data_IF_760007903019
#
_entry.id   IF_760007903019
#
_cell.length_a   1.000
_cell.length_b   1.000
_cell.length_c   1.000
_cell.angle_alpha   90.00
_cell.angle_beta   90.00
_cell.angle_gamma   90.00
#
_symmetry.space_group_name_H-M   'P 1'
#
loop_
_entity.id
_entity.type
_entity.pdbx_description
1 polymer ?
#
# COMPACT_ATOMS: atom_id res chain seq x y z
N UNK A 1 -16.60 1.02 -23.48
CA UNK A 1 -15.55 -0.41 -24.56
C UNK A 1 -16.24 -1.36 -24.04
N UNK A 2 -17.18 -2.24 -24.98
CA UNK A 2 -17.59 -3.50 -25.18
C UNK A 2 -16.94 -4.60 -24.95
N UNK A 3 -16.78 -5.64 -24.30
CA UNK A 3 -16.14 -6.64 -24.02
C UNK A 3 -16.83 -7.67 -24.71
N UNK A 4 -16.58 -8.02 -26.29
CA UNK A 4 -16.53 -8.90 -27.24
C UNK A 4 -16.15 -10.37 -26.76
N UNK A 5 -16.49 -10.86 -25.67
CA UNK A 5 -15.86 -12.04 -25.51
C UNK A 5 -16.34 -13.08 -27.07
N UNK A 6 -14.74 -13.13 -27.40
CA UNK A 6 -14.99 -14.03 -28.99
C UNK A 6 -15.05 -15.43 -29.00
N UNK A 7 -16.34 -15.86 -28.43
CA UNK A 7 -16.96 -17.68 -28.25
C UNK A 7 -16.02 -18.28 -29.88
N UNK A 8 -15.05 -18.74 -29.97
CA UNK A 8 -14.86 -19.80 -31.17
C UNK A 8 -15.90 -21.39 -30.63
N UNK A 9 -16.58 -21.57 -31.48
CA UNK A 9 -17.17 -22.81 -31.53
C UNK A 9 -16.78 -23.81 -32.40
N UNK A 10 -16.00 -24.59 -31.42
CA UNK A 10 -15.36 -26.02 -32.86
C UNK A 10 -16.12 -26.95 -32.80
N UNK A 11 -16.54 -26.92 -34.06
CA UNK A 11 -17.69 -28.37 -34.52
C UNK A 11 -16.68 -29.40 -35.34
N UNK A 12 -16.19 -30.69 -34.68
CA UNK A 12 -15.71 -31.53 -35.50
C UNK A 12 -16.82 -32.86 -35.68
N UNK A 13 -17.16 -32.85 -36.64
CA UNK A 13 -18.12 -34.22 -37.24
C UNK A 13 -19.32 -34.13 -36.60
N UNK A 14 -19.92 -32.87 -36.11
CA UNK A 14 -21.50 -32.84 -35.52
C UNK A 14 -21.22 -32.97 -33.62
N UNK A 15 -20.51 -33.23 -32.99
CA UNK A 15 -20.61 -33.21 -32.17
C UNK A 15 -19.91 -31.44 -31.76
N UNK A 16 -20.32 -31.30 -30.42
CA UNK A 16 -20.45 -29.89 -29.69
C UNK A 16 -18.93 -30.19 -28.74
N UNK A 17 -18.31 -30.12 -29.20
CA UNK A 17 -16.94 -30.07 -28.23
C UNK A 17 -16.52 -28.31 -28.16
N UNK A 18 -17.14 -28.69 -26.43
CA UNK A 18 -16.87 -27.29 -25.54
C UNK A 18 -16.89 -26.01 -26.08
N UNK A 19 -16.71 -25.07 -25.53
CA UNK A 19 -16.39 -24.00 -25.91
C UNK A 19 -15.19 -23.67 -25.75
N UNK A 20 -13.71 -23.53 -26.46
CA UNK A 20 -12.23 -23.15 -25.88
C UNK A 20 -12.37 -21.90 -25.87
N UNK A 21 -12.51 -21.23 -24.78
CA UNK A 21 -12.59 -19.90 -24.89
C UNK A 21 -10.75 -19.34 -24.59
N UNK A 22 -10.88 -18.66 -25.77
CA UNK A 22 -9.43 -18.48 -25.84
C UNK A 22 -8.99 -16.74 -25.12
N UNK A 23 -7.91 -17.21 -24.31
CA UNK A 23 -7.38 -16.27 -22.61
C UNK A 23 -7.03 -14.87 -23.63
N UNK A 24 -7.35 -13.87 -23.32
CA UNK A 24 -6.85 -12.96 -23.66
C UNK A 24 -5.55 -13.12 -22.97
N UNK A 25 -4.86 -11.93 -24.19
CA UNK A 25 -3.32 -11.98 -23.72
C UNK A 25 -2.72 -10.49 -23.18
N UNK A 26 -2.50 -10.54 -21.69
CA UNK A 26 -1.98 -9.48 -20.82
C UNK A 26 -0.31 -9.21 -21.63
N UNK A 27 -0.15 -7.99 -22.29
CA UNK A 27 0.83 -7.68 -22.33
C UNK A 27 2.18 -7.53 -21.60
N UNK A 28 1.85 -6.82 -20.48
CA UNK A 28 2.97 -6.36 -19.60
C UNK A 28 2.67 -7.48 -18.73
N UNK A 29 3.89 -7.99 -17.27
CA UNK A 29 3.70 -8.94 -15.93
C UNK A 29 3.04 -7.85 -15.57
N UNK A 30 2.47 -8.10 -14.16
CA UNK A 30 2.25 -7.52 -13.36
C UNK A 30 2.67 -8.36 -11.63
N UNK A 31 3.17 -7.09 -11.01
CA UNK A 31 3.39 -7.63 -9.21
C UNK A 31 1.98 -8.35 -8.72
N UNK A 32 2.05 -9.23 -8.40
CA UNK A 32 1.23 -9.80 -7.08
C UNK A 32 2.16 -9.49 -5.99
N UNK A 33 1.01 -8.62 -5.13
CA UNK A 33 1.37 -9.14 -3.73
C UNK A 33 0.46 -9.49 -2.92
N UNK A 34 1.00 -10.67 -2.14
CA UNK A 34 -0.43 -11.47 -1.19
C UNK A 34 -0.05 -10.31 -0.20
N UNK A 35 -1.08 -10.84 0.65
CA UNK A 35 -1.37 -10.37 1.75
C UNK A 35 -1.59 -11.08 2.93
N UNK A 36 -2.37 -10.80 4.11
CA UNK A 36 -2.89 -11.75 5.33
C UNK A 36 -4.29 -11.89 5.23
N UNK A 37 -4.33 -13.21 6.09
CA UNK A 37 -5.85 -13.54 6.63
C UNK A 37 -7.10 -13.72 5.07
N UNK A 38 -7.83 -13.14 5.75
CA UNK A 38 -8.98 -13.48 4.82
C UNK A 38 -8.80 -12.81 3.52
N UNK A 39 -7.60 -11.78 3.73
CA UNK A 39 -7.97 -11.44 2.00
C UNK A 39 -6.76 -11.89 0.97
N UNK A 40 -5.92 -13.03 1.82
CA UNK A 40 -5.12 -14.19 0.73
C UNK A 40 -6.36 -15.11 0.39
N UNK A 41 -7.06 -15.14 1.18
CA UNK A 41 -7.91 -16.66 0.56
C UNK A 41 -9.01 -16.30 -0.32
N UNK A 42 -9.42 -14.89 -0.03
CA UNK A 42 -10.21 -14.18 -1.27
C UNK A 42 -9.60 -14.04 -2.51
N UNK A 43 -8.35 -13.16 -2.38
CA UNK A 43 -7.65 -12.85 -3.56
C UNK A 43 -7.25 -14.49 -4.37
N UNK A 44 -6.87 -15.14 -3.73
CA UNK A 44 -7.01 -17.19 -4.51
C UNK A 44 -7.92 -16.82 -5.05
N UNK A 45 -9.19 -17.08 -4.84
CA UNK A 45 -10.41 -17.00 -5.07
C UNK A 45 -10.76 -16.26 -6.03
N UNK A 46 -10.38 -15.28 -6.36
CA UNK A 46 -10.78 -13.89 -7.61
C UNK A 46 -9.20 -14.49 -8.47
N UNK A 47 -8.15 -14.58 -8.30
CA UNK A 47 -7.10 -14.89 -9.50
C UNK A 47 -7.44 -16.03 -10.00
N UNK A 48 -8.13 -17.39 -9.29
CA UNK A 48 -8.77 -18.92 -9.80
C UNK A 48 -9.57 -18.82 -10.51
N UNK A 49 -10.87 -17.74 -10.15
CA UNK A 49 -12.37 -17.91 -10.87
C UNK A 49 -12.34 -16.83 -11.94
N UNK A 50 -11.86 -15.78 -11.37
CA UNK A 50 -12.33 -14.26 -12.41
C UNK A 50 -10.88 -13.85 -13.16
N UNK A 51 -9.55 -14.45 -13.08
CA UNK A 51 -8.67 -13.88 -13.74
C UNK A 51 -7.90 -15.13 -14.68
N UNK A 52 -7.43 -15.84 -14.17
CA UNK A 52 -6.38 -17.02 -14.35
C UNK A 52 -7.64 -17.82 -15.97
N UNK A 53 -8.78 -17.67 -15.41
CA UNK A 53 -9.56 -18.58 -16.74
C UNK A 53 -9.74 -17.84 -18.01
N UNK A 54 -9.42 -16.33 -17.90
CA UNK A 54 -9.97 -15.46 -18.61
C UNK A 54 -8.86 -14.95 -19.08
N UNK A 55 -7.62 -14.64 -18.64
CA UNK A 55 -6.49 -14.18 -19.07
C UNK A 55 -5.18 -14.88 -18.59
N UNK A 56 -4.01 -14.40 -19.78
CA UNK A 56 -2.56 -14.93 -20.27
C UNK A 56 -2.13 -14.24 -19.79
N UNK A 57 -1.47 -13.52 -18.33
CA UNK A 57 -1.03 -12.73 -17.51
C UNK A 57 -0.06 -13.97 -16.84
N UNK A 58 1.49 -13.33 -17.00
CA UNK A 58 2.39 -13.17 -16.17
C UNK A 58 2.12 -12.42 -14.59
N UNK A 59 2.69 -13.24 -13.76
CA UNK A 59 2.09 -12.65 -12.16
C UNK A 59 3.69 -13.19 -11.73
N UNK A 60 4.37 -11.78 -11.12
CA UNK A 60 5.23 -12.07 -10.24
C UNK A 60 5.04 -11.75 -8.80
N UNK A 61 4.93 -12.93 -8.18
CA UNK A 61 4.72 -13.18 -6.59
C UNK A 61 5.06 -12.65 -5.90
N UNK A 62 4.74 -12.35 -5.02
CA UNK A 62 5.99 -11.24 -3.66
C UNK A 62 4.46 -11.66 -2.23
N UNK A 63 4.93 -12.58 -0.96
CA UNK A 63 4.49 -12.57 -0.09
C UNK A 63 4.16 -11.87 0.94
N UNK A 64 3.49 -11.26 0.74
CA UNK A 64 3.83 -9.94 2.11
C UNK A 64 2.95 -10.87 3.27
N UNK A 65 2.99 -11.32 3.66
CA UNK A 65 2.26 -11.87 4.80
C UNK A 65 3.27 -11.67 6.10
N UNK A 66 2.79 -11.40 7.89
CA UNK A 66 3.30 -11.08 8.74
C UNK A 66 4.65 -11.91 9.34
N UNK A 67 4.37 -12.86 8.55
CA UNK A 67 5.53 -13.94 9.04
C UNK A 67 6.58 -13.98 8.21
N UNK A 68 6.04 -14.29 7.23
CA UNK A 68 6.84 -13.90 5.66
C UNK A 68 7.84 -12.95 5.83
N UNK A 69 7.16 -11.96 6.31
CA UNK A 69 8.11 -10.94 6.17
C UNK A 69 8.97 -10.41 7.15
N UNK A 70 8.57 -10.84 8.49
CA UNK A 70 9.28 -11.06 9.85
C UNK A 70 10.67 -12.14 9.18
N UNK A 71 10.26 -13.38 8.82
CA UNK A 71 11.37 -13.69 8.29
C UNK A 71 12.59 -13.43 7.20
N UNK A 72 12.19 -12.63 6.34
CA UNK A 72 12.96 -11.72 5.23
C UNK A 72 12.97 -10.50 6.22
N UNK A 73 13.11 -10.00 6.93
CA UNK A 73 13.51 -8.55 7.85
C UNK A 73 12.62 -7.50 7.18
N UNK A 74 11.48 -7.87 6.16
CA UNK A 74 10.50 -6.93 5.90
C UNK A 74 11.80 -6.46 4.51
N UNK A 75 12.55 -7.30 3.86
CA UNK A 75 13.32 -7.15 2.27
C UNK A 75 12.13 -7.59 1.47
N UNK A 76 11.39 -8.45 1.50
CA UNK A 76 10.19 -8.33 0.89
C UNK A 76 9.34 -7.45 0.30
N UNK A 77 9.28 -6.60 1.04
CA UNK A 77 8.39 -5.67 0.89
C UNK A 77 8.95 -4.28 0.48
N UNK A 78 10.29 -4.48 -0.15
CA UNK A 78 11.27 -3.59 -0.85
C UNK A 78 11.34 -4.40 -2.28
N UNK A 79 11.69 -5.32 -1.95
CA UNK A 79 11.54 -6.39 -3.57
C UNK A 79 10.47 -6.18 -4.22
N UNK A 80 9.49 -6.20 -3.84
CA UNK A 80 7.82 -6.05 -4.16
C UNK A 80 7.80 -4.69 -4.67
N UNK A 81 7.84 -3.31 -3.85
CA UNK A 81 7.91 -2.31 -4.44
C UNK A 81 9.14 -1.89 -5.88
N UNK A 82 9.92 -2.46 -5.59
CA UNK A 82 11.04 -2.34 -6.97
C UNK A 82 10.53 -2.92 -7.71
N UNK A 83 10.44 -4.03 -7.99
CA UNK A 83 9.34 -4.77 -8.81
C UNK A 83 8.56 -4.33 -9.74
N UNK A 84 7.55 -3.27 -8.58
CA UNK A 84 6.76 -3.00 -8.86
C UNK A 84 7.47 -1.59 -10.15
N UNK A 85 8.45 -1.01 -9.59
CA UNK A 85 8.74 0.20 -10.09
C UNK A 85 9.62 -0.61 -11.75
N UNK A 86 9.66 -1.55 -12.07
CA UNK A 86 9.97 -1.94 -13.08
C UNK A 86 9.19 -2.65 -14.35
N UNK A 87 8.48 -3.20 -13.18
CA UNK A 87 6.62 -3.44 -14.18
C UNK A 87 5.80 -2.43 -14.32
N UNK A 88 6.13 -1.65 -14.05
CA UNK A 88 5.06 -0.16 -13.91
C UNK A 88 3.70 -0.53 -13.14
N UNK A 89 3.04 -1.68 -12.94
CA UNK A 89 2.19 -2.04 -12.34
C UNK A 89 1.82 -3.31 -11.38
N UNK A 90 1.44 -3.24 -9.96
CA UNK A 90 1.58 -4.08 -9.38
C UNK A 90 -0.25 -4.04 -8.57
N UNK A 91 -0.51 -5.15 -8.25
CA UNK A 91 -1.93 -5.54 -7.07
C UNK A 91 -1.67 -5.96 -6.16
N UNK A 92 -1.77 -5.23 -4.60
CA UNK A 92 -1.19 -5.53 -3.22
C UNK A 92 -2.94 -5.89 -2.51
N UNK A 93 -2.73 -7.18 -1.85
CA UNK A 93 -3.94 -7.59 -0.92
C UNK A 93 -3.43 -6.59 0.68
N UNK A 94 -4.57 -6.51 1.21
CA UNK A 94 -4.24 -6.48 3.11
C UNK A 94 -3.17 -6.29 3.39
N UNK A 95 -2.22 -6.05 4.40
CA UNK A 95 -1.38 -6.71 5.24
C UNK A 95 -1.47 -6.39 6.55
N UNK A 96 -1.26 -7.15 7.71
CA UNK A 96 -1.35 -6.57 9.13
C UNK A 96 0.21 -5.82 8.90
N UNK A 97 -0.06 -4.61 9.94
CA UNK A 97 0.58 -3.40 10.40
C UNK A 97 0.75 -4.02 12.11
N UNK A 98 1.72 -4.50 12.41
CA UNK A 98 2.08 -5.25 13.67
C UNK A 98 1.46 -4.15 14.84
N UNK A 99 0.72 -4.11 16.15
CA UNK A 99 1.07 -3.76 17.00
C UNK A 99 1.41 -4.18 17.91
N UNK A 100 1.97 -4.08 19.29
CA UNK A 100 2.58 -4.86 20.62
C UNK A 100 1.55 -6.09 20.94
N UNK A 101 0.29 -6.24 20.07
CA UNK A 101 -0.66 -7.62 20.70
C UNK A 101 0.24 -8.56 19.63
N UNK A 102 -0.04 -8.06 18.29
CA UNK A 102 0.28 -8.64 17.35
C UNK A 102 1.41 -9.05 17.18
N UNK A 103 2.46 -8.15 17.89
CA UNK A 103 4.21 -9.10 17.84
C UNK A 103 4.17 -10.18 19.16
N UNK A 104 3.54 -10.04 19.41
CA UNK A 104 3.20 -11.20 20.95
C UNK A 104 2.23 -12.42 19.89
N UNK A 105 1.01 -12.07 19.60
CA UNK A 105 0.54 -13.03 18.88
C UNK A 105 1.56 -14.31 17.73
N UNK A 106 2.19 -13.54 16.80
CA UNK A 106 2.85 -14.20 15.95
C UNK A 106 4.56 -14.37 16.48
N UNK A 107 4.67 -13.46 17.24
CA UNK A 107 6.12 -13.84 17.41
C UNK A 107 7.10 -13.43 17.12
N UNK A 108 6.67 -12.03 16.74
CA UNK A 108 7.83 -11.34 15.85
C UNK A 108 8.66 -10.76 16.22
N UNK A 109 10.05 -10.68 15.14
CA UNK A 109 11.55 -10.27 15.68
C UNK A 109 11.41 -8.90 16.35
N UNK A 110 10.07 -7.77 15.46
CA UNK A 110 10.11 -6.61 15.94
C UNK A 110 8.56 -6.01 15.29
N UNK A 111 8.01 -4.56 15.99
CA UNK A 111 7.13 -4.07 15.00
C UNK A 111 7.15 -3.35 13.80
N UNK A 112 7.12 -4.36 12.89
CA UNK A 112 7.35 -3.97 11.80
C UNK A 112 6.25 -3.01 11.12
N UNK A 113 7.05 -2.17 10.32
CA UNK A 113 6.68 -0.53 9.92
C UNK A 113 5.57 -1.05 8.74
N UNK A 114 4.47 -0.52 8.20
CA UNK A 114 3.22 -0.30 7.67
C UNK A 114 4.11 -0.47 5.66
N UNK A 115 3.52 -1.46 5.23
CA UNK A 115 4.21 -1.89 4.21
C UNK A 115 3.71 -1.06 2.91
N UNK A 116 2.60 -0.71 3.52
CA UNK A 116 1.74 0.39 2.09
C UNK A 116 2.44 1.66 2.74
N UNK A 117 3.59 2.72 3.19
CA UNK A 117 4.02 3.27 3.53
C UNK A 117 5.45 2.95 2.90
N UNK A 118 6.38 1.86 3.27
CA UNK A 118 7.28 1.31 2.77
C UNK A 118 7.37 1.64 1.26
N UNK A 119 6.49 0.79 0.77
CA UNK A 119 6.16 0.39 -1.07
C UNK A 119 5.78 2.27 -1.44
N UNK A 120 4.64 2.60 -0.86
CA UNK A 120 4.77 4.38 -1.52
C UNK A 120 6.00 5.38 -1.64
N UNK A 121 6.63 5.12 -0.19
CA UNK A 121 7.91 5.64 -0.47
C UNK A 121 9.30 5.49 -1.38
N UNK A 122 8.86 4.20 -1.83
CA UNK A 122 9.53 3.47 -2.68
C UNK A 122 9.31 4.47 -3.85
N UNK A 123 7.97 4.11 -3.99
CA UNK A 123 7.30 4.60 -5.63
C UNK A 123 7.44 5.89 -5.62
N UNK A 124 7.83 6.93 -4.49
CA UNK A 124 7.95 8.22 -4.88
C UNK A 124 6.79 9.12 -5.53
N UNK A 125 5.19 8.47 -5.36
CA UNK A 125 4.53 8.83 -6.08
C UNK A 125 3.18 9.70 -5.09
N UNK A 126 2.82 10.75 -5.63
CA UNK A 126 1.34 11.53 -5.16
C UNK A 126 -0.10 10.83 -5.42
N UNK A 127 -0.54 10.11 -4.69
CA UNK A 127 -2.11 10.41 -4.87
C UNK A 127 -3.03 10.99 -4.57
N UNK A 128 -3.92 11.39 -5.52
CA UNK A 128 -4.79 12.30 -5.70
C UNK A 128 -6.18 11.29 -5.36
N UNK A 129 -6.95 11.71 -3.92
CA UNK A 129 -8.14 11.16 -3.82
C UNK A 129 -9.92 12.01 -3.94
N UNK A 130 -9.96 12.20 -5.11
CA UNK A 130 -11.34 12.91 -5.27
C UNK A 130 -12.73 12.18 -5.15
N UNK A 131 -13.20 13.09 -4.43
CA UNK A 131 -14.40 12.49 -3.55
C UNK A 131 -16.32 11.79 -5.22
N UNK A 132 -15.84 11.13 -4.73
CA UNK A 132 -17.60 10.63 -5.45
C UNK A 132 -18.46 11.35 -5.21
N UNK A 133 -19.23 12.13 -6.15
CA UNK A 133 -20.20 12.98 -5.41
C UNK A 133 -21.95 12.34 -6.15
N UNK A 134 -22.51 11.74 -5.39
CA UNK A 134 -23.99 11.68 -5.80
C UNK A 134 -24.72 12.42 -5.55
N UNK A 135 -25.25 12.96 -6.91
CA UNK A 135 -26.31 14.15 -6.80
C UNK A 135 -28.00 13.95 -6.09
N UNK A 136 -27.91 12.20 -5.85
CA UNK A 136 -28.94 12.11 -5.51
C UNK A 136 -29.11 11.49 -3.94
N UNK A 137 -28.11 11.99 -3.19
CA UNK A 137 -27.42 11.76 -1.97
C UNK A 137 -26.93 12.97 -1.27
N UNK A 138 -27.94 13.47 0.07
CA UNK A 138 -27.35 14.55 0.39
C UNK A 138 -26.62 14.20 1.30
N UNK A 139 -25.65 15.49 0.99
CA UNK A 139 -24.34 15.77 1.97
C UNK A 139 -24.64 15.84 3.00
N UNK A 140 -23.56 15.31 4.09
CA UNK A 140 -23.69 14.65 5.84
C UNK A 140 -23.41 16.49 6.02
N UNK A 141 -22.79 17.11 5.14
CA UNK A 141 -22.39 18.78 5.77
C UNK A 141 -22.62 19.89 4.30
N UNK A 142 -23.75 20.05 4.22
CA UNK A 142 -24.71 20.43 3.38
C UNK A 142 -23.77 21.49 2.63
N UNK A 143 -23.16 22.52 3.54
CA UNK A 143 -22.71 23.75 2.70
C UNK A 143 -21.28 23.08 1.96
N UNK A 144 -20.74 22.25 1.82
CA UNK A 144 -20.09 21.89 1.23
C UNK A 144 -20.14 21.51 0.06
N UNK A 145 -20.22 22.58 -0.98
CA UNK A 145 -20.47 22.33 -2.07
C UNK A 145 -19.50 21.89 -3.38
N UNK A 146 -18.16 22.05 -2.53
CA UNK A 146 -17.16 21.93 -3.82
C UNK A 146 -16.48 20.62 -3.83
N UNK A 147 -16.16 19.66 -4.40
CA UNK A 147 -15.18 18.53 -4.19
C UNK A 147 -14.07 19.08 -3.09
N UNK A 148 -13.55 18.09 -2.07
CA UNK A 148 -12.10 18.36 -1.60
C UNK A 148 -11.68 16.92 -2.00
N UNK A 149 -10.47 17.40 -2.95
CA UNK A 149 -9.36 16.54 -2.99
C UNK A 149 -8.57 16.59 -1.98
N UNK A 150 -8.15 15.16 -1.45
CA UNK A 150 -7.28 14.81 -0.54
C UNK A 150 -6.05 14.31 -1.52
N UNK A 151 -4.59 14.93 -1.42
CA UNK A 151 -3.26 14.66 -1.86
C UNK A 151 -2.39 13.70 -0.89
N UNK A 152 -2.16 12.46 -0.96
CA UNK A 152 -1.31 12.24 -0.13
C UNK A 152 -0.05 11.61 -1.14
N UNK A 153 1.41 12.14 -0.57
CA UNK A 153 2.03 11.53 -0.64
C UNK A 153 3.68 10.84 -0.29
N UNK A 154 4.51 10.85 -0.47
CA UNK A 154 5.41 10.13 -0.41
C UNK A 154 6.89 10.90 0.86
N UNK A 155 6.70 11.92 0.89
CA UNK A 155 7.20 12.77 1.72
C UNK A 155 6.73 13.81 2.84
N UNK A 156 7.23 13.62 3.88
CA UNK A 156 6.27 14.31 5.08
C UNK A 156 5.01 13.36 5.64
N UNK A 157 5.46 12.38 5.73
CA UNK A 157 4.07 11.77 6.37
C UNK A 157 4.25 11.19 7.95
N UNK A 158 3.20 10.63 8.14
CA UNK A 158 3.31 10.14 9.40
C UNK A 158 4.65 8.61 9.66
N UNK A 159 4.45 8.17 9.09
CA UNK A 159 5.41 7.00 8.82
C UNK A 159 6.62 7.31 9.05
N UNK A 160 7.13 8.41 8.69
CA UNK A 160 8.69 9.09 8.34
C UNK A 160 8.79 9.99 9.68
N UNK A 161 7.57 10.40 10.77
CA UNK A 161 7.66 11.19 11.41
C UNK A 161 8.45 10.30 12.66
N UNK A 162 9.23 10.60 13.79
CA UNK A 162 10.03 10.91 14.46
C UNK A 162 9.43 11.42 16.02
N UNK A 163 8.71 10.54 17.03
CA UNK A 163 7.83 11.07 17.72
C UNK A 163 8.93 10.51 19.25
N UNK A 164 8.68 11.03 20.56
CA UNK A 164 8.57 10.75 21.44
C UNK A 164 8.24 11.21 22.85
N UNK A 165 8.32 10.88 23.93
CA UNK A 165 7.31 11.61 25.38
C UNK A 165 8.19 12.63 25.71
N UNK A 166 7.81 13.26 26.32
CA UNK A 166 8.57 14.54 27.39
C UNK A 166 7.77 14.18 28.72
N UNK A 167 8.61 13.99 29.53
CA UNK A 167 8.18 13.18 31.15
C UNK A 167 7.68 14.49 31.93
N UNK A 168 8.01 15.88 31.27
CA UNK A 168 7.50 17.20 31.78
C UNK A 168 7.42 18.54 31.36
N UNK A 169 8.11 19.22 32.29
CA UNK A 169 7.96 20.85 31.95
C UNK A 169 9.30 20.76 31.45
N UNK A 170 9.47 21.50 30.04
CA UNK A 170 10.80 22.09 29.47
C UNK A 170 10.96 22.28 28.05
N UNK A 171 12.02 22.57 26.90
CA UNK A 171 11.77 23.23 26.14
C UNK A 171 12.17 22.28 25.10
N UNK A 172 11.39 22.71 24.00
CA UNK A 172 11.68 21.76 22.58
C UNK A 172 12.34 22.68 21.87
N UNK A 173 13.79 22.33 21.73
CA UNK A 173 14.44 22.54 20.34
C UNK A 173 15.01 22.11 19.57
N UNK A 174 14.85 22.56 17.94
CA UNK A 174 15.76 22.17 16.45
C UNK A 174 16.68 22.93 16.57
N UNK A 175 18.04 21.69 16.50
CA UNK A 175 19.60 22.15 16.19
C UNK A 175 19.64 21.29 14.81
N UNK A 176 20.44 22.69 14.00
CA UNK A 176 21.07 21.86 12.56
C UNK A 176 22.27 22.64 12.85
N UNK A 177 22.75 21.35 12.38
CA UNK A 177 24.53 21.55 12.08
C UNK A 177 24.83 21.36 11.07
N UNK A 178 26.12 21.89 9.91
CA UNK A 178 26.28 21.85 8.81
C UNK A 178 27.30 20.34 8.86
N UNK A 179 27.34 19.30 8.16
CA UNK A 179 28.40 18.58 7.94
C UNK A 179 29.95 18.66 8.41
N UNK A 180 30.14 19.68 8.17
CA UNK A 180 31.91 20.48 8.23
C UNK A 180 32.16 21.01 9.82
N UNK A 181 30.32 20.99 10.60
CA UNK A 181 30.54 21.67 12.04
C UNK A 181 30.61 23.12 11.72
N UNK A 182 30.95 23.65 11.05
CA UNK A 182 31.32 25.53 10.93
C UNK A 182 30.04 25.98 11.31
N UNK A 183 28.72 25.53 10.46
CA UNK A 183 27.76 26.19 10.43
C UNK A 183 26.50 25.55 11.47
N UNK A 184 25.92 26.58 12.71
CA UNK A 184 24.43 25.66 13.71
C UNK A 184 23.33 26.57 13.69
N UNK A 185 22.41 26.76 13.30
CA UNK A 185 21.16 27.27 13.69
C UNK A 185 20.31 26.19 15.04
N UNK A 186 19.59 27.17 15.82
CA UNK A 186 19.20 26.74 16.91
C UNK A 186 17.45 27.51 16.68
N UNK A 187 16.75 26.64 16.39
CA UNK A 187 15.04 27.04 17.15
C UNK A 187 14.60 26.72 17.87
N UNK A 188 14.30 27.06 18.99
CA UNK A 188 13.19 27.46 19.79
C UNK A 188 11.70 26.89 19.27
N UNK A 189 11.14 25.54 19.67
CA UNK A 189 9.69 25.04 18.92
C UNK A 189 8.52 25.65 20.16
N UNK A 190 8.92 25.06 21.20
CA UNK A 190 7.80 25.03 21.76
C UNK A 190 8.17 24.83 23.37
N UNK A 191 7.12 25.37 24.66
CA UNK A 191 7.71 25.38 25.94
C UNK A 191 6.27 24.43 26.52
N UNK A 192 6.96 23.13 27.11
CA UNK A 192 6.08 22.61 27.94
C UNK A 192 5.93 22.68 28.98
N UNK A 193 4.60 22.97 29.50
CA UNK A 193 4.29 23.33 30.97
C UNK A 193 4.34 22.47 31.69
N UNK A 194 4.28 20.93 31.14
CA UNK A 194 3.94 19.82 32.10
C UNK A 194 4.48 18.51 30.70
N UNK A 195 3.83 16.93 31.41
CA UNK A 195 4.22 16.24 30.15
C UNK A 195 3.15 16.10 28.59
N UNK A 196 3.88 15.79 28.00
CA UNK A 196 3.62 15.69 26.34
C UNK A 196 3.78 14.32 25.42
N UNK A 197 3.84 15.15 24.07
CA UNK A 197 4.30 14.17 23.08
C UNK A 197 5.24 15.53 22.24
N UNK A 198 6.40 14.79 21.29
CA UNK A 198 7.08 15.61 20.29
C UNK A 198 6.80 15.05 19.24
N UNK A 199 6.35 15.93 18.37
CA UNK A 199 6.62 14.98 17.06
C UNK A 199 7.41 16.21 15.64
N UNK A 200 8.12 14.87 15.02
CA UNK A 200 8.75 15.94 13.73
C UNK A 200 7.76 14.82 12.54
N UNK A 201 7.53 15.78 11.18
CA UNK A 201 7.22 15.22 10.40
C UNK A 201 8.71 15.49 8.99
#
# INVERSE_FOLDING_TARGET
VELYALYDIQYIRGIKIGIVMTKIKVKNPVVEIDGDEMTRIIWDLIKNKLILPYLDIDLHYYDLGVEYRDQTNDQVTIDAAEAIQKYGVGVKCATITPDEDRVEEFSLKEMWKSPNGTIRNILGGTVFREPIICSNIPRLVPGWTQPIVIGRHAFGDQYRATDFLIPGEGNLEVKWTSKDGKNKKELKVFNFPGSGTALTM
#
